data_IF_012247338564
#
_entry.id   IF_012247338564
#
_cell.length_a   1.000
_cell.length_b   1.000
_cell.length_c   1.000
_cell.angle_alpha   90.00
_cell.angle_beta   90.00
_cell.angle_gamma   90.00
#
_symmetry.space_group_name_H-M   'P 1'
#
loop_
_entity.id
_entity.type
_entity.pdbx_description
1 polymer ?
#
# COMPACT_ATOMS: atom_id res chain seq x y z
N UNK A 1 -14.09 -9.84 -12.23
CA UNK A 1 -12.94 -9.47 -11.04
C UNK A 1 -12.47 -10.65 -10.25
N UNK A 2 -10.89 -11.12 -11.11
CA UNK A 2 -10.26 -11.74 -10.59
C UNK A 2 -9.53 -11.56 -9.28
N UNK A 3 -9.86 -11.95 -8.22
CA UNK A 3 -9.00 -11.28 -6.90
C UNK A 3 -8.10 -12.25 -7.22
N UNK A 4 -6.65 -12.22 -6.99
CA UNK A 4 -5.21 -12.67 -6.34
C UNK A 4 -5.06 -13.53 -5.09
N UNK A 5 -6.72 -13.74 -4.53
CA UNK A 5 -7.02 -14.30 -3.53
C UNK A 5 -6.24 -15.63 -3.61
N UNK A 6 -6.07 -16.22 -4.74
CA UNK A 6 -5.34 -18.00 -4.58
C UNK A 6 -4.08 -17.82 -4.50
N UNK A 7 -2.90 -16.93 -4.97
CA UNK A 7 -1.82 -17.52 -4.94
C UNK A 7 -0.91 -17.11 -3.90
N UNK A 8 -1.20 -15.69 -2.79
CA UNK A 8 -0.52 -14.97 -1.57
C UNK A 8 -0.63 -15.66 -0.75
N UNK A 9 -2.01 -16.14 -0.79
CA UNK A 9 -2.87 -16.42 0.84
C UNK A 9 -2.76 -18.05 0.63
N UNK A 10 -2.12 -19.22 1.19
CA UNK A 10 -2.06 -20.35 1.17
C UNK A 10 -3.52 -20.87 1.57
N UNK A 11 -4.03 -20.61 2.72
CA UNK A 11 -5.46 -20.51 3.56
C UNK A 11 -6.60 -20.64 2.04
N UNK A 12 -6.41 -19.35 0.81
CA UNK A 12 -7.66 -19.24 0.05
C UNK A 12 -7.30 -20.24 -1.12
N UNK A 13 -6.28 -20.83 -1.10
CA UNK A 13 -5.91 -22.03 -2.16
C UNK A 13 -6.66 -23.53 -1.83
N UNK A 14 -7.72 -23.53 -2.98
CA UNK A 14 -8.99 -24.99 -2.74
C UNK A 14 -10.35 -24.78 -2.46
N UNK A 15 -10.41 -23.13 -2.12
CA UNK A 15 -11.74 -22.64 -1.72
C UNK A 15 -12.90 -23.40 -2.81
N UNK A 16 -14.04 -23.25 -2.55
CA UNK A 16 -15.04 -23.87 -3.35
C UNK A 16 -15.43 -22.84 -3.35
N UNK A 17 -16.74 -22.35 -4.81
CA UNK A 17 -17.33 -20.95 -5.12
C UNK A 17 -17.91 -20.53 -3.92
N UNK A 18 -18.49 -21.13 -3.10
CA UNK A 18 -19.78 -20.59 -1.59
C UNK A 18 -18.71 -20.30 -0.98
N UNK A 19 -17.66 -20.55 -0.24
CA UNK A 19 -16.41 -20.58 0.67
C UNK A 19 -15.71 -18.95 0.23
N UNK A 20 -15.85 -19.36 -1.19
CA UNK A 20 -15.05 -17.66 -1.94
C UNK A 20 -16.08 -16.78 -1.85
N UNK A 21 -17.00 -16.77 -2.49
CA UNK A 21 -18.46 -15.65 -2.38
C UNK A 21 -18.65 -15.18 -0.87
N UNK A 22 -18.59 -16.48 0.07
CA UNK A 22 -18.74 -15.81 1.56
C UNK A 22 -17.59 -14.57 2.01
N UNK A 23 -16.38 -15.07 1.91
CA UNK A 23 -15.09 -14.55 1.90
C UNK A 23 -15.35 -12.99 1.31
N UNK A 24 -15.96 -13.30 0.06
CA UNK A 24 -16.18 -11.64 -0.61
C UNK A 24 -17.18 -10.80 -0.20
N UNK A 25 -18.52 -11.23 0.31
CA UNK A 25 -19.12 -10.43 0.85
C UNK A 25 -19.40 -10.17 2.55
N UNK A 26 -18.63 -11.11 3.28
CA UNK A 26 -18.42 -10.59 4.54
C UNK A 26 -17.24 -9.84 4.72
N UNK A 27 -16.43 -9.95 4.07
CA UNK A 27 -15.00 -9.64 4.47
C UNK A 27 -14.72 -7.99 3.12
N UNK A 28 -14.77 -8.88 2.37
CA UNK A 28 -14.19 -7.62 0.98
C UNK A 28 -14.85 -6.93 0.87
N UNK A 29 -16.25 -6.88 0.40
CA UNK A 29 -17.27 -5.87 0.25
C UNK A 29 -17.55 -5.08 1.47
N UNK A 30 -17.95 -5.52 2.55
CA UNK A 30 -18.16 -4.28 3.80
C UNK A 30 -16.59 -3.27 3.80
N UNK A 31 -15.51 -3.66 3.44
CA UNK A 31 -14.29 -3.43 3.90
C UNK A 31 -14.60 -2.40 2.21
N UNK A 32 -14.73 -2.31 1.30
CA UNK A 32 -14.86 -2.05 -0.36
C UNK A 32 -15.32 -0.63 -0.11
N UNK A 33 -16.78 -1.12 0.59
CA UNK A 33 -17.86 0.36 0.84
C UNK A 33 -17.36 1.42 1.69
N UNK A 34 -17.13 0.84 2.61
CA UNK A 34 -16.62 1.55 4.33
C UNK A 34 -15.26 2.61 3.43
N UNK A 35 -14.81 2.37 2.81
CA UNK A 35 -13.40 2.46 2.38
C UNK A 35 -13.92 4.29 1.31
N UNK A 36 -14.94 3.13 0.14
CA UNK A 36 -15.67 4.27 -0.88
C UNK A 36 -16.46 5.58 0.40
N UNK A 37 -16.76 4.97 1.19
CA UNK A 37 -17.59 6.35 1.32
C UNK A 37 -16.85 7.04 2.09
N UNK A 38 -16.03 6.99 2.55
CA UNK A 38 -14.54 7.71 3.32
C UNK A 38 -13.86 8.38 2.06
N UNK A 39 -13.76 7.87 1.25
CA UNK A 39 -13.53 8.40 -0.21
C UNK A 39 -14.15 9.80 -0.91
N UNK A 40 -15.53 9.29 -0.66
CA UNK A 40 -16.40 9.78 -1.88
C UNK A 40 -16.73 11.44 -0.58
N UNK A 41 -16.06 11.87 0.41
CA UNK A 41 -16.40 12.86 0.83
C UNK A 41 -15.51 14.05 0.11
N UNK A 42 -16.23 14.64 -0.13
CA UNK A 42 -15.55 16.14 -0.86
C UNK A 42 -14.40 16.84 -0.47
N UNK A 43 -13.64 16.79 0.50
CA UNK A 43 -12.47 17.39 1.04
C UNK A 43 -11.35 15.80 0.95
N UNK A 44 -11.90 15.04 0.53
CA UNK A 44 -10.95 13.99 0.09
C UNK A 44 -9.93 14.01 -1.04
N UNK A 45 -9.05 14.02 -1.25
CA UNK A 45 -7.89 14.22 -2.52
C UNK A 45 -6.64 13.10 -2.90
N UNK A 46 -6.39 12.66 -1.95
CA UNK A 46 -5.19 11.44 -1.47
C UNK A 46 -5.35 10.17 -1.15
N UNK A 47 -4.99 9.26 -1.18
CA UNK A 47 -5.46 8.28 -0.85
C UNK A 47 -3.94 7.27 -0.44
N UNK A 48 -3.89 6.77 0.23
CA UNK A 48 -2.04 5.99 0.55
C UNK A 48 -2.40 4.55 1.37
N UNK A 49 -2.70 3.33 0.31
CA UNK A 49 -2.70 2.02 1.01
C UNK A 49 -1.06 1.64 1.69
N UNK A 50 -0.86 1.43 3.27
CA UNK A 50 -0.12 0.73 3.83
C UNK A 50 0.50 -0.66 4.02
N UNK A 51 0.80 -1.01 3.49
CA UNK A 51 1.43 -2.13 3.32
C UNK A 51 2.86 -2.82 4.18
N UNK A 52 2.70 -3.99 4.41
CA UNK A 52 4.53 -4.66 4.90
C UNK A 52 4.62 -5.51 3.96
N UNK A 53 6.58 -5.84 3.80
CA UNK A 53 6.65 -6.48 2.69
C UNK A 53 7.93 -8.08 3.90
N UNK A 54 8.00 -9.20 3.51
CA UNK A 54 8.95 -9.86 3.93
C UNK A 54 10.73 -9.38 3.68
N UNK A 55 11.61 -9.08 4.39
CA UNK A 55 13.27 -9.24 3.78
C UNK A 55 13.49 -9.89 2.95
N UNK A 56 12.78 -11.33 2.96
CA UNK A 56 13.27 -12.37 1.54
C UNK A 56 12.05 -12.83 1.26
N UNK A 57 11.62 -13.22 -0.02
CA UNK A 57 11.05 -14.17 -0.73
C UNK A 57 11.47 -15.26 -1.79
N UNK A 58 11.28 -16.31 -1.88
CA UNK A 58 11.60 -17.27 -2.58
C UNK A 58 13.15 -17.47 -2.76
N UNK A 59 13.83 -17.50 -1.63
CA UNK A 59 15.31 -17.48 -2.13
C UNK A 59 16.04 -16.00 -2.54
N UNK A 60 15.23 -14.69 -2.50
CA UNK A 60 15.62 -13.58 -2.67
C UNK A 60 15.57 -12.50 -1.92
N UNK A 61 16.99 -11.85 -1.59
CA UNK A 61 16.69 -10.78 -0.58
C UNK A 61 16.10 -9.61 -1.26
N UNK A 62 15.18 -8.83 -0.22
CA UNK A 62 14.35 -7.66 -0.60
C UNK A 62 15.18 -6.82 0.53
N UNK A 63 16.32 -5.75 0.04
CA UNK A 63 17.55 -4.68 0.53
C UNK A 63 16.47 -3.78 1.11
N UNK A 64 15.58 -3.30 0.71
CA UNK A 64 14.63 -2.26 0.86
C UNK A 64 14.57 -2.24 2.27
N UNK A 65 14.33 -0.67 2.65
CA UNK A 65 13.62 -0.53 4.27
C UNK A 65 12.68 -0.34 4.08
N UNK A 66 11.61 0.70 2.98
CA UNK A 66 10.43 1.22 2.20
C UNK A 66 10.50 1.04 0.95
N UNK A 67 9.35 0.71 0.42
CA UNK A 67 9.12 0.93 -1.35
C UNK A 67 7.69 1.85 -1.57
N UNK A 68 7.72 2.45 -2.66
CA UNK A 68 7.20 3.01 -2.81
C UNK A 68 6.45 2.70 -4.05
N UNK A 69 5.01 2.18 -4.41
CA UNK A 69 4.48 1.23 -5.36
C UNK A 69 3.78 2.61 -6.07
N UNK A 70 3.86 2.77 -7.87
CA UNK A 70 2.58 3.80 -8.31
C UNK A 70 2.65 2.96 -9.94
N UNK A 71 1.90 3.58 -10.49
CA UNK A 71 2.27 3.55 -12.06
C UNK A 71 1.70 4.68 -12.84
N UNK A 72 0.25 5.05 -12.73
CA UNK A 72 -0.03 6.34 -13.44
C UNK A 72 0.41 7.76 -12.54
N UNK A 73 0.43 7.41 -11.18
CA UNK A 73 0.58 8.91 -10.89
C UNK A 73 2.17 8.73 -10.06
N UNK A 74 2.94 8.82 -10.98
CA UNK A 74 4.50 9.44 -11.50
C UNK A 74 4.89 10.51 -10.52
N UNK A 75 3.96 11.15 -9.81
CA UNK A 75 4.36 12.80 -8.84
C UNK A 75 4.67 12.52 -7.18
N UNK A 76 3.18 11.66 -6.97
CA UNK A 76 2.86 11.27 -5.52
C UNK A 76 4.40 10.47 -4.88
N UNK A 77 4.24 9.09 -5.15
CA UNK A 77 5.19 8.29 -4.56
C UNK A 77 6.80 9.26 -4.77
N UNK A 78 7.28 9.52 -5.60
CA UNK A 78 9.00 10.55 -5.98
C UNK A 78 8.83 11.78 -4.76
N UNK A 79 7.91 12.38 -4.64
CA UNK A 79 8.00 13.42 -3.83
C UNK A 79 7.79 12.77 -2.29
N UNK A 80 7.22 11.63 -1.69
CA UNK A 80 7.02 11.14 -0.52
C UNK A 80 8.17 10.80 -0.39
N UNK A 81 9.30 9.89 -1.07
CA UNK A 81 10.52 9.27 -0.94
C UNK A 81 11.23 10.52 -0.90
N UNK A 82 11.17 11.39 -1.55
CA UNK A 82 12.10 12.43 -1.36
C UNK A 82 12.26 13.18 0.16
N UNK A 83 11.37 13.48 0.39
CA UNK A 83 10.38 13.79 1.85
C UNK A 83 11.05 13.00 2.77
N UNK A 84 10.94 11.50 2.50
CA UNK A 84 11.39 10.40 3.94
C UNK A 84 13.37 10.46 3.63
N UNK A 85 13.76 10.45 2.63
CA UNK A 85 15.55 10.60 2.48
C UNK A 85 15.80 12.00 2.90
N UNK A 86 15.03 12.69 2.76
CA UNK A 86 15.72 13.96 3.84
C UNK A 86 15.49 14.08 5.07
N UNK A 87 14.60 13.50 6.01
CA UNK A 87 14.93 12.79 7.07
C UNK A 87 15.56 11.90 7.52
N UNK A 88 15.86 10.68 6.62
CA UNK A 88 16.53 9.23 7.07
C UNK A 88 17.24 9.34 5.57
N UNK A 89 18.19 9.82 5.62
CA UNK A 89 19.00 9.33 4.56
C UNK A 89 19.52 7.95 4.50
N UNK A 90 19.67 7.58 5.86
CA UNK A 90 20.29 6.20 5.58
C UNK A 90 19.39 5.02 5.65
N UNK A 91 17.57 5.40 4.88
CA UNK A 91 17.24 4.00 4.77
C UNK A 91 17.20 3.83 3.27
N UNK A 92 16.80 2.32 3.13
CA UNK A 92 17.22 2.21 1.41
C UNK A 92 15.96 2.02 0.87
N UNK A 93 15.37 2.81 0.41
CA UNK A 93 13.78 3.45 -0.38
C UNK A 93 14.18 2.42 -1.81
N UNK A 94 13.03 1.65 -1.85
CA UNK A 94 12.64 1.29 -3.15
C UNK A 94 11.60 2.34 -4.23
N UNK A 95 11.90 2.12 -4.89
CA UNK A 95 10.34 3.08 -6.46
C UNK A 95 10.18 1.41 -7.23
N UNK A 96 8.99 1.36 -6.89
CA UNK A 96 7.96 0.15 -7.70
C UNK A 96 8.44 -1.59 -7.44
N UNK A 97 9.29 -1.00 -6.03
CA UNK A 97 10.06 -2.65 -4.89
C UNK A 97 9.27 -2.55 -3.74
N UNK A 98 9.02 -3.46 -3.45
CA UNK A 98 9.60 -5.23 -4.05
C UNK A 98 8.97 -5.78 -4.81
N UNK A 99 7.68 -5.00 -4.93
CA UNK A 99 6.31 -5.23 -5.87
C UNK A 99 5.91 -4.10 -6.71
N UNK A 100 5.72 -4.43 -8.32
CA UNK A 100 4.76 -3.56 -8.87
C UNK A 100 3.03 -3.69 -9.24
N UNK A 101 2.50 -2.49 -8.96
CA UNK A 101 1.11 -2.54 -9.15
C UNK A 101 0.79 -3.48 -10.70
N UNK A 102 0.08 -4.28 -10.30
CA UNK A 102 -0.90 -4.84 -11.25
C UNK A 102 -2.21 -5.12 -11.28
N UNK A 103 -2.83 -5.12 -12.66
CA UNK A 103 -4.45 -4.43 -12.14
C UNK A 103 -5.26 -6.17 -11.82
N UNK A 104 -4.42 -7.25 -12.27
CA UNK A 104 -5.21 -8.96 -11.53
C UNK A 104 -4.81 -8.83 -9.98
N UNK A 105 -3.89 -8.51 -9.57
CA UNK A 105 -3.27 -8.45 -8.19
C UNK A 105 -3.65 -7.30 -6.77
N UNK A 106 -4.05 -6.21 -7.15
CA UNK A 106 -4.09 -4.61 -6.58
C UNK A 106 -5.20 -4.00 -7.29
N UNK A 107 -5.73 -4.17 -5.89
CA UNK A 107 -7.31 -3.56 -6.00
C UNK A 107 -7.00 -2.30 -5.41
N UNK A 108 -6.53 -1.76 -4.61
CA UNK A 108 -6.83 -0.25 -3.62
C UNK A 108 -6.55 0.65 -4.57
N UNK A 109 -5.42 1.02 -5.00
CA UNK A 109 -5.05 1.68 -6.31
C UNK A 109 -5.69 1.65 -7.46
N UNK A 110 -5.78 1.06 -8.29
CA UNK A 110 -6.74 0.75 -9.09
C UNK A 110 -8.12 1.09 -9.25
N UNK A 111 -9.02 1.56 -7.67
CA UNK A 111 -9.84 1.77 -7.80
C UNK A 111 -10.30 2.58 -6.92
N UNK A 112 -9.60 3.11 -5.77
CA UNK A 112 -9.51 3.81 -5.01
C UNK A 112 -8.84 5.20 -5.47
N UNK A 113 -7.20 4.90 -5.71
CA UNK A 113 -6.71 5.93 -6.03
C UNK A 113 -7.10 6.34 -7.82
N UNK A 114 -6.60 5.76 -9.02
CA UNK A 114 -6.71 5.76 -9.73
C UNK A 114 -8.14 6.50 -10.49
N UNK A 115 -8.56 5.77 -10.22
CA UNK A 115 -10.92 5.99 -10.59
C UNK A 115 -10.93 7.37 -10.20
N UNK A 116 -10.65 7.91 -9.11
CA UNK A 116 -11.03 8.63 -8.58
C UNK A 116 -10.11 10.04 -8.90
N UNK A 117 -9.06 9.94 -10.01
CA UNK A 117 -8.02 11.29 -9.69
C UNK A 117 -7.68 11.32 -8.85
N UNK A 118 -7.23 10.28 -7.30
CA UNK A 118 -6.65 10.99 -6.32
C UNK A 118 -4.84 10.79 -6.68
N UNK A 119 -3.96 12.13 -6.30
CA UNK A 119 -3.21 11.54 -5.16
C UNK A 119 -2.98 10.19 -4.56
N UNK A 120 -1.90 9.95 -4.66
CA UNK A 120 -1.79 8.41 -4.33
C UNK A 120 -0.95 7.60 -4.27
N UNK A 121 -0.24 6.45 -3.32
CA UNK A 121 1.01 6.10 -3.27
C UNK A 121 0.55 4.26 -2.56
N UNK A 122 0.91 3.59 -2.67
CA UNK A 122 1.07 2.06 -2.10
C UNK A 122 2.56 2.09 -1.48
N UNK A 123 2.23 1.75 -0.41
CA UNK A 123 3.40 2.17 0.29
C UNK A 123 3.64 1.07 1.44
N UNK A 124 4.87 -0.06 1.03
CA UNK A 124 5.12 -1.09 1.73
C UNK A 124 6.44 -1.17 2.75
N UNK A 125 6.25 -1.19 3.84
CA UNK A 125 7.40 -1.61 4.74
C UNK A 125 8.25 -2.60 4.85
N UNK A 126 9.14 -2.69 4.89
CA UNK A 126 10.05 -4.50 5.22
C UNK A 126 9.82 -4.51 6.86
N UNK A 127 9.16 -5.53 6.90
CA UNK A 127 8.20 -6.02 7.95
C UNK A 127 9.21 -6.37 9.50
N UNK A 128 10.35 -6.82 9.40
CA UNK A 128 11.56 -6.34 10.50
C UNK A 128 11.40 -5.39 11.10
N UNK A 129 11.61 -3.87 10.46
CA UNK A 129 11.31 -2.77 10.54
C UNK A 129 10.57 -1.84 12.01
N UNK A 130 9.26 -3.22 11.84
CA UNK A 130 8.22 -2.82 12.38
C UNK A 130 7.60 -4.03 13.32
N UNK A 131 8.30 -4.62 13.51
CA UNK A 131 8.00 -6.05 15.15
C UNK A 131 7.62 -5.46 16.08
N UNK A 132 8.07 -3.92 16.64
CA UNK A 132 7.98 -3.65 17.82
C UNK A 132 6.85 -2.35 18.03
N UNK A 133 6.70 -1.93 18.71
CA UNK A 133 5.83 -0.91 18.74
C UNK A 133 6.64 0.45 18.91
N UNK A 134 8.14 0.09 18.85
CA UNK A 134 9.18 0.93 18.80
C UNK A 134 9.18 1.51 16.98
N UNK A 135 9.34 0.49 16.62
CA UNK A 135 9.51 0.47 15.15
C UNK A 135 8.49 1.22 14.31
N UNK A 136 7.35 0.45 15.09
CA UNK A 136 5.76 0.98 14.36
C UNK A 136 5.85 2.30 14.53
N UNK A 137 6.63 2.75 15.56
CA UNK A 137 6.13 4.28 15.96
C UNK A 137 6.99 5.15 15.16
N UNK A 138 8.59 4.71 14.94
CA UNK A 138 9.43 5.69 13.84
C UNK A 138 8.51 5.19 12.58
N UNK A 139 8.11 4.09 11.71
CA UNK A 139 7.47 4.63 10.50
C UNK A 139 6.38 5.20 10.68
N UNK A 140 5.37 5.23 11.53
CA UNK A 140 4.62 6.04 11.83
C UNK A 140 4.84 7.44 11.88
N UNK A 141 5.00 7.48 12.68
CA UNK A 141 5.82 9.55 12.29
C UNK A 141 6.28 9.83 11.21
N UNK A 142 7.70 9.08 10.65
CA UNK A 142 8.10 9.51 9.65
C UNK A 142 7.27 9.43 8.30
N UNK A 143 5.81 8.83 8.33
CA UNK A 143 4.81 8.66 6.85
C UNK A 143 4.13 9.99 7.22
N UNK A 144 3.58 10.50 8.65
CA UNK A 144 3.28 11.41 9.11
C UNK A 144 3.51 12.66 8.60
N UNK A 145 4.53 12.81 8.90
CA UNK A 145 5.48 13.83 8.27
C UNK A 145 5.48 13.93 6.56
N UNK A 146 5.57 12.80 6.34
CA UNK A 146 6.06 13.16 4.54
C UNK A 146 4.33 13.13 4.08
N UNK A 147 3.58 12.66 4.47
CA UNK A 147 2.09 12.80 3.93
C UNK A 147 1.40 14.14 4.38
N UNK A 148 1.81 14.46 5.30
CA UNK A 148 1.50 16.11 5.91
C UNK A 148 1.98 17.21 5.02
N UNK A 149 3.26 17.24 4.52
CA UNK A 149 4.05 18.00 3.98
C UNK A 149 3.83 18.18 2.64
N UNK A 150 3.03 16.61 2.22
CA UNK A 150 2.86 16.47 0.77
C UNK A 150 1.53 17.08 0.89
N UNK A 151 0.54 16.97 1.31
CA UNK A 151 -0.72 17.61 1.57
C UNK A 151 -0.77 19.45 1.83
N UNK A 152 -0.19 19.35 2.10
CA UNK A 152 0.19 21.04 2.31
C UNK A 152 0.83 22.24 1.15
N UNK A 153 1.44 21.18 0.05
CA UNK A 153 1.96 21.62 -0.92
C UNK A 153 0.35 22.03 -2.08
N UNK A 154 0.46 23.12 -2.66
CA UNK A 154 -0.49 24.01 -3.37
C UNK A 154 -0.97 23.30 -4.63
#
# INVERSE_FOLDING_TARGET
MHYAIGVLVPENAGLDGEARQARVSEIFEPFHDATAALLDHPCRRATFAIHSFTPSMGGRTRPWDIGFLYRYDDKTSPLLRDAIAAIRPDLLIGMNEPYQIEDESDWFVPYHGEARGFAHSLIEIRNDQIVDVAGQAVFADLLSVAITNFLRKP
#
